data_IF_786511866798
#
_entry.id   IF_786511866798
#
_cell.length_a   1.000
_cell.length_b   1.000
_cell.length_c   1.000
_cell.angle_alpha   90.00
_cell.angle_beta   90.00
_cell.angle_gamma   90.00
#
_symmetry.space_group_name_H-M   'P 1'
#
loop_
_entity.id
_entity.type
_entity.pdbx_description
1 polymer ?
#
# COMPACT_ATOMS: atom_id res chain seq x y z
N UNK A 1 19.02 12.70 -10.25
CA UNK A 1 18.54 11.51 -10.92
C UNK A 1 17.26 11.42 -11.43
N UNK A 2 16.75 11.01 -12.23
CA UNK A 2 15.47 10.72 -12.94
C UNK A 2 15.11 9.49 -11.48
N UNK A 3 13.88 9.93 -10.87
CA UNK A 3 13.77 8.73 -9.70
C UNK A 3 12.50 7.43 -10.53
N UNK A 4 13.38 6.57 -10.79
CA UNK A 4 12.45 5.36 -11.68
C UNK A 4 11.16 5.29 -11.20
N UNK A 5 10.33 5.45 -11.70
CA UNK A 5 8.68 5.30 -11.21
C UNK A 5 8.40 4.09 -10.31
N UNK A 6 8.36 4.30 -8.81
CA UNK A 6 8.42 2.90 -8.22
C UNK A 6 7.13 2.03 -8.32
N UNK A 7 7.64 1.04 -8.11
CA UNK A 7 5.94 0.20 -8.47
C UNK A 7 5.28 0.42 -7.17
N UNK A 8 3.79 0.05 -7.68
CA UNK A 8 2.60 0.51 -6.62
C UNK A 8 3.06 -0.43 -5.45
N UNK A 9 3.17 -1.62 -5.66
CA UNK A 9 3.89 -2.41 -4.36
C UNK A 9 5.01 -2.58 -3.63
N UNK A 10 6.01 -1.66 -4.03
CA UNK A 10 7.10 -0.61 -3.12
C UNK A 10 6.93 0.16 -2.71
N UNK A 11 5.72 1.15 -3.15
CA UNK A 11 5.25 2.55 -2.56
C UNK A 11 4.55 2.12 -1.19
N UNK A 12 3.46 0.81 -1.64
CA UNK A 12 2.63 0.51 -0.19
C UNK A 12 3.87 0.04 0.90
N UNK A 13 4.79 -1.30 0.59
CA UNK A 13 4.99 -1.43 1.36
C UNK A 13 6.01 -0.56 2.27
N UNK A 14 6.67 0.94 1.77
CA UNK A 14 7.12 1.52 2.41
C UNK A 14 6.11 2.87 3.22
N UNK A 15 5.04 2.66 2.93
CA UNK A 15 3.89 3.22 3.36
C UNK A 15 3.24 2.94 4.46
N UNK A 16 2.94 0.98 4.33
CA UNK A 16 2.76 0.34 5.34
C UNK A 16 3.66 0.40 6.52
N UNK A 17 5.03 0.42 6.50
CA UNK A 17 5.97 0.34 6.84
C UNK A 17 6.04 1.36 7.92
N UNK A 18 5.92 2.37 7.36
CA UNK A 18 5.81 3.76 8.26
C UNK A 18 4.91 4.26 8.84
N UNK A 19 3.97 3.12 9.07
CA UNK A 19 2.74 3.49 9.41
C UNK A 19 2.02 2.26 10.63
N UNK A 20 2.96 2.05 12.04
CA UNK A 20 2.95 0.89 12.55
C UNK A 20 1.43 0.30 12.88
N UNK A 21 0.66 1.67 13.33
CA UNK A 21 -0.85 1.23 13.94
C UNK A 21 -1.43 0.09 13.12
N UNK A 22 -1.36 0.89 11.37
CA UNK A 22 -1.94 0.18 10.16
C UNK A 22 -1.45 -1.24 10.11
N UNK A 23 0.00 -1.59 10.32
CA UNK A 23 0.45 -2.58 10.10
C UNK A 23 0.26 -3.86 10.92
N UNK A 24 -0.07 -3.14 12.50
CA UNK A 24 -0.26 -3.81 13.21
C UNK A 24 -1.94 -4.57 13.08
N UNK A 25 -2.68 -3.86 12.78
CA UNK A 25 -4.03 -4.09 12.59
C UNK A 25 -3.83 -5.08 11.00
N UNK A 26 -3.60 -4.55 10.03
CA UNK A 26 -3.30 -5.53 9.05
C UNK A 26 -2.81 -7.14 9.41
N UNK A 27 -1.51 -7.28 10.50
CA UNK A 27 -0.75 -8.51 10.98
C UNK A 27 -2.04 -8.92 11.42
N UNK A 28 -3.10 -8.60 12.66
CA UNK A 28 -4.12 -9.30 13.25
C UNK A 28 -5.17 -9.37 12.53
N UNK A 29 -5.20 -9.32 11.13
CA UNK A 29 -6.29 -9.66 10.11
C UNK A 29 -7.36 -8.21 10.22
N UNK A 30 -7.54 -7.81 10.85
CA UNK A 30 -8.84 -6.77 11.60
C UNK A 30 -9.23 -5.88 10.43
N UNK A 31 -7.96 -5.70 9.33
CA UNK A 31 -8.66 -4.33 8.15
C UNK A 31 -9.97 -4.85 6.95
N UNK A 32 -10.23 -4.10 6.88
CA UNK A 32 -10.86 -3.66 5.11
C UNK A 32 -9.97 -3.80 4.34
N UNK A 33 -9.22 -3.94 3.19
CA UNK A 33 -8.67 -4.05 2.39
C UNK A 33 -9.24 -3.04 1.48
N UNK A 34 -10.69 -3.09 0.86
CA UNK A 34 -10.79 -1.89 0.49
C UNK A 34 -11.00 -0.56 0.38
N UNK A 35 -11.15 -0.48 1.79
CA UNK A 35 -11.16 0.93 2.71
C UNK A 35 -9.97 1.21 2.91
N UNK A 36 -9.11 0.28 3.15
CA UNK A 36 -7.25 0.57 3.51
C UNK A 36 -6.75 1.21 1.91
N UNK A 37 -7.17 0.48 0.73
CA UNK A 37 -6.63 0.77 -0.48
C UNK A 37 -7.22 2.36 -0.62
N UNK A 38 -8.24 2.83 -0.42
CA UNK A 38 -8.87 3.87 -0.72
C UNK A 38 -8.66 5.06 -0.10
N UNK A 39 -8.39 4.74 1.19
CA UNK A 39 -7.26 5.59 2.29
C UNK A 39 -5.76 5.54 1.77
N UNK A 40 -5.09 4.50 1.14
CA UNK A 40 -3.82 5.00 1.12
C UNK A 40 -3.59 5.34 -0.95
N UNK A 41 -4.46 5.28 -1.33
CA UNK A 41 -4.20 5.87 -3.08
C UNK A 41 -3.62 6.89 -3.08
N UNK A 42 -4.34 8.03 -2.15
CA UNK A 42 -4.14 9.24 -2.90
C UNK A 42 -2.13 9.38 -2.43
N UNK A 43 -1.84 9.22 -1.03
CA UNK A 43 -0.20 8.93 -0.69
C UNK A 43 0.20 8.11 -2.38
N UNK A 44 -0.09 6.59 -2.39
CA UNK A 44 0.33 6.33 -3.10
C UNK A 44 0.51 6.78 -4.72
N UNK A 45 -0.44 7.77 -5.23
CA UNK A 45 -0.39 8.48 -6.12
C UNK A 45 0.41 9.33 -6.31
N UNK A 46 0.88 10.06 -5.02
CA UNK A 46 1.55 11.02 -5.04
C UNK A 46 3.16 10.93 -5.13
N UNK A 47 3.50 9.51 -4.46
CA UNK A 47 4.81 9.51 -4.49
C UNK A 47 5.32 8.32 -5.93
N UNK A 48 4.39 7.63 -6.44
CA UNK A 48 4.29 7.41 -8.02
C UNK A 48 4.37 8.51 -9.19
N UNK A 49 3.31 9.80 -8.93
CA UNK A 49 3.19 10.68 -10.25
C UNK A 49 2.19 10.50 -11.13
N UNK A 50 1.47 9.26 -11.09
CA UNK A 50 0.79 8.88 -11.58
C UNK A 50 -0.81 8.63 -10.81
N UNK A 51 -1.53 8.29 -11.50
CA UNK A 51 -2.96 7.66 -11.20
C UNK A 51 -2.73 6.05 -11.20
N UNK A 52 -3.83 5.29 -10.10
CA UNK A 52 -3.48 4.11 -9.87
C UNK A 52 -4.68 3.61 -10.04
N UNK A 53 -5.20 2.29 -10.10
CA UNK A 53 -5.92 1.13 -9.79
C UNK A 53 -6.32 1.21 -7.95
N UNK A 54 -8.20 1.33 -7.70
CA UNK A 54 -8.02 0.83 -6.21
C UNK A 54 -7.69 -0.72 -6.36
N UNK A 55 -8.10 -1.40 -7.44
CA UNK A 55 -7.67 -3.08 -7.55
C UNK A 55 -6.37 -2.79 -7.10
N UNK A 56 -5.52 -2.16 -8.23
CA UNK A 56 -3.87 -2.31 -7.91
C UNK A 56 -3.47 -2.43 -6.69
N UNK A 57 -3.48 -1.06 -5.83
CA UNK A 57 -3.59 -0.74 -4.65
C UNK A 57 -3.83 -2.10 -3.61
N UNK A 58 -5.11 -2.36 -3.41
CA UNK A 58 -5.46 -3.47 -2.70
C UNK A 58 -4.95 -4.98 -2.64
N UNK A 59 -4.50 -4.96 -4.37
CA UNK A 59 -3.77 -6.35 -4.32
C UNK A 59 -2.05 -6.00 -3.98
N UNK A 60 -1.78 -4.84 -3.85
CA UNK A 60 -0.28 -4.71 -3.38
C UNK A 60 -0.16 -4.78 -1.88
N UNK A 61 -1.36 -4.21 -1.22
CA UNK A 61 -1.70 -4.74 0.29
C UNK A 61 -1.68 -6.03 0.94
N UNK A 62 -2.35 -7.02 0.19
CA UNK A 62 -2.80 -8.21 -0.08
C UNK A 62 -1.60 -9.15 -0.02
N UNK A 63 -0.37 -8.50 -0.97
CA UNK A 63 0.64 -9.80 -1.41
C UNK A 63 1.32 -9.29 -0.33
N UNK A 64 1.54 -7.76 0.44
CA UNK A 64 2.38 -7.89 1.16
C UNK A 64 1.98 -7.94 2.62
N UNK A 65 0.83 -8.45 3.09
CA UNK A 65 0.24 -9.31 3.99
C UNK A 65 0.54 -10.56 3.85
N UNK A 66 0.71 -10.96 2.78
CA UNK A 66 0.96 -12.52 2.37
C UNK A 66 2.58 -12.69 2.84
N UNK A 67 3.04 -12.00 2.52
CA UNK A 67 4.88 -11.85 2.99
C UNK A 67 5.02 -11.37 4.67
N UNK A 68 4.06 -11.05 5.49
CA UNK A 68 4.60 -10.78 6.94
C UNK A 68 4.14 -12.25 7.45
N UNK A 69 3.32 -12.77 6.96
CA UNK A 69 2.61 -14.72 7.42
C UNK A 69 3.95 -15.89 7.20
#
# INVERSE_FOLDING_TARGET
MPQTPGSVSRAISEILLSKPVILAALELGVVNYSALARLLKEEVEERLGRRVSDTSVKMAIIRFRDKLA
#
